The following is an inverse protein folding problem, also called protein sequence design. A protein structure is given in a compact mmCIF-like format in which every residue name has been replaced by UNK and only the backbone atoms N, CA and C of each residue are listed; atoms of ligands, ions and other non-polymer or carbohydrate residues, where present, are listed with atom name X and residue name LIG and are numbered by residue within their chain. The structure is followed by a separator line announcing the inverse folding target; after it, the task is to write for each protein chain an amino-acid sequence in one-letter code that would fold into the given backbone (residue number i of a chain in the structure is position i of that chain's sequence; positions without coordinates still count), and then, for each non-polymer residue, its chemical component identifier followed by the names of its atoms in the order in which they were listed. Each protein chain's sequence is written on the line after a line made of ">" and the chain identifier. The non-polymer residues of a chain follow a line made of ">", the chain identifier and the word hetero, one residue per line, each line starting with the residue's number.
data_IF_351291005775
#
_entry.id   IF_351291005775
#
_cell.length_a   1.000
_cell.length_b   1.000
_cell.length_c   1.000
_cell.angle_alpha   90.00
_cell.angle_beta   90.00
_cell.angle_gamma   90.00
#
_symmetry.space_group_name_H-M   'P 1'
#
loop_
_entity.id
_entity.type
_entity.pdbx_description
1 polymer ?
#
# COMPACT_ATOMS: atom_id res chain seq x y z
N UNK A 1 12.99 -1.35 -32.05
CA UNK A 1 12.22 -0.41 -30.70
C UNK A 1 11.33 -0.01 -30.79
N UNK A 2 10.08 0.08 -30.73
CA UNK A 2 8.94 1.35 -30.43
C UNK A 2 8.45 1.17 -28.96
N UNK A 3 9.33 1.69 -28.05
CA UNK A 3 8.65 2.14 -26.83
C UNK A 3 7.77 3.33 -27.12
N UNK A 4 6.34 2.43 -27.75
CA UNK A 4 4.96 3.13 -27.39
C UNK A 4 4.97 3.68 -26.21
N UNK A 5 4.38 5.34 -25.83
CA UNK A 5 4.29 5.77 -24.69
C UNK A 5 3.00 4.99 -23.97
N UNK A 6 2.91 3.95 -23.52
CA UNK A 6 1.41 3.30 -22.88
C UNK A 6 1.63 4.86 -21.98
N UNK A 7 0.00 5.45 -21.88
CA UNK A 7 -0.30 5.79 -20.67
C UNK A 7 -0.33 4.59 -19.95
N UNK A 8 0.86 5.16 -18.84
CA UNK A 8 0.74 4.49 -17.62
C UNK A 8 -0.57 4.25 -16.71
N UNK A 9 -1.71 3.68 -16.71
CA UNK A 9 -2.71 4.32 -15.95
C UNK A 9 -2.47 3.87 -14.83
N UNK A 10 -2.71 4.99 -13.91
CA UNK A 10 -2.31 5.26 -12.59
C UNK A 10 -3.80 5.10 -11.78
N UNK A 11 -3.50 4.79 -10.51
CA UNK A 11 -5.07 4.77 -9.91
C UNK A 11 -4.03 5.19 -8.41
N UNK A 12 -5.24 5.83 -7.57
CA UNK A 12 -4.63 6.60 -6.20
C UNK A 12 -5.77 5.70 -5.68
N UNK A 13 -5.22 5.02 -4.11
CA UNK A 13 -6.40 4.87 -3.38
C UNK A 13 -5.51 5.22 -2.05
N UNK A 14 -6.34 6.06 -1.59
CA UNK A 14 -6.33 6.74 -0.35
C UNK A 14 -6.75 5.86 1.43
N UNK A 15 -5.59 5.41 1.85
CA UNK A 15 -6.26 4.59 2.96
C UNK A 15 -6.42 5.33 4.46
N UNK A 16 -7.04 5.55 5.30
CA UNK A 16 -7.43 5.78 6.61
C UNK A 16 -7.58 4.46 7.40
N UNK A 17 -6.22 4.05 8.13
CA UNK A 17 -6.41 3.83 9.65
C UNK A 17 -6.54 4.21 10.98
N UNK A 18 -7.38 3.15 11.87
CA UNK A 18 -7.47 4.67 13.03
C UNK A 18 -7.49 3.21 14.14
N UNK A 19 -7.22 3.36 15.33
CA UNK A 19 -7.17 2.26 16.47
C UNK A 19 -8.49 1.35 16.42
N UNK A 20 -9.19 1.73 16.29
CA UNK A 20 -10.93 1.15 15.78
C UNK A 20 -10.87 0.25 14.31
N UNK A 21 -10.25 0.99 13.09
CA UNK A 21 -10.53 0.68 11.94
C UNK A 21 -8.84 0.43 11.55
N UNK A 22 -8.45 -0.79 12.23
CA UNK A 22 -6.77 -0.75 12.07
C UNK A 22 -6.28 -1.52 10.56
N UNK A 23 -7.31 -2.56 10.50
CA UNK A 23 -7.26 -3.62 9.48
C UNK A 23 -7.95 -3.35 8.17
N UNK A 24 -6.94 -2.59 7.11
CA UNK A 24 -8.12 -2.59 5.87
C UNK A 24 -7.56 -3.17 4.60
N UNK A 25 -8.41 -4.00 3.67
CA UNK A 25 -8.27 -4.84 2.46
C UNK A 25 -9.12 -4.47 1.34
N UNK A 26 -8.02 -3.71 1.10
CA UNK A 26 -8.08 -3.74 -0.63
C UNK A 26 -7.81 -4.33 -1.89
N UNK A 27 -8.90 -4.92 -2.49
CA UNK A 27 -8.99 -5.91 -3.62
C UNK A 27 -8.89 -4.81 -4.80
N UNK A 28 -8.20 -5.65 -5.67
CA UNK A 28 -8.31 -4.50 -7.15
C UNK A 28 -8.83 -5.35 -8.48
N UNK A 29 -9.78 -4.91 -9.14
CA UNK A 29 -10.41 -5.90 -10.33
C UNK A 29 -9.38 -6.30 -11.42
N UNK A 30 -8.62 -5.30 -11.37
CA UNK A 30 -7.41 -6.03 -12.45
C UNK A 30 -6.19 -5.79 -11.57
N UNK A 31 -4.87 -6.87 -12.00
CA UNK A 31 -3.72 -6.60 -11.63
C UNK A 31 -2.95 -5.29 -12.15
N UNK A 32 -2.15 -5.20 -11.64
CA UNK A 32 -1.29 -4.01 -11.26
C UNK A 32 -0.34 -4.35 -11.14
N UNK A 33 1.21 -3.38 -12.26
CA UNK A 33 2.36 -4.12 -12.10
C UNK A 33 3.31 -3.49 -11.53
N UNK A 34 2.60 -2.39 -10.94
CA UNK A 34 3.65 -1.64 -9.89
C UNK A 34 2.58 -0.99 -8.77
N UNK A 35 3.58 -0.75 -7.72
CA UNK A 35 2.55 -0.16 -6.76
C UNK A 35 3.63 0.79 -5.42
N UNK A 36 3.67 2.12 -5.35
CA UNK A 36 3.84 2.76 -4.61
C UNK A 36 2.96 3.16 -3.47
N UNK A 37 3.42 2.91 -1.99
CA UNK A 37 2.83 3.22 -0.81
C UNK A 37 3.54 4.25 -0.27
N UNK A 38 3.10 5.28 0.28
CA UNK A 38 3.35 6.02 0.43
C UNK A 38 2.72 7.22 1.65
N UNK A 39 3.54 7.76 2.98
CA UNK A 39 2.85 8.74 4.11
C UNK A 39 2.22 9.78 3.58
N UNK A 40 1.26 10.48 4.02
CA UNK A 40 0.51 11.52 3.50
C UNK A 40 0.74 12.74 4.52
N UNK A 41 0.86 12.56 5.79
CA UNK A 41 1.21 12.69 7.10
C UNK A 41 2.62 12.12 8.01
N UNK A 42 3.25 13.40 8.45
CA UNK A 42 4.72 12.73 8.84
C UNK A 42 4.37 11.87 10.21
N UNK A 43 4.30 11.03 9.84
CA UNK A 43 3.80 10.00 11.45
C UNK A 43 5.14 9.27 11.91
N UNK A 44 5.52 10.58 13.09
CA UNK A 44 6.82 9.92 14.09
C UNK A 44 7.36 8.63 14.20
N UNK A 45 6.61 7.31 14.13
CA UNK A 45 6.38 5.99 14.07
C UNK A 45 5.52 5.02 12.98
N UNK A 46 6.39 4.21 12.31
CA UNK A 46 6.06 3.24 11.49
C UNK A 46 5.36 2.15 12.21
N UNK A 47 4.57 2.19 11.58
CA UNK A 47 3.95 0.86 12.73
C UNK A 47 2.74 0.39 11.61
N UNK A 48 2.68 0.66 10.97
CA UNK A 48 1.98 -0.50 9.68
C UNK A 48 3.09 -1.66 8.90
N UNK A 49 1.69 -2.48 9.26
CA UNK A 49 2.40 -3.48 8.70
C UNK A 49 1.56 -3.37 7.01
N UNK A 50 2.33 -4.07 5.91
CA UNK A 50 2.04 -4.40 4.75
C UNK A 50 1.83 -5.57 4.18
N UNK A 51 0.78 -6.31 3.28
CA UNK A 51 0.76 -7.08 3.15
C UNK A 51 0.26 -7.08 1.63
N UNK A 52 1.07 -7.89 0.50
CA UNK A 52 1.31 -7.40 -1.05
C UNK A 52 0.50 -8.82 -1.21
N UNK A 53 -1.03 -9.40 -1.90
CA UNK A 53 -1.41 -10.54 -2.69
C UNK A 53 -2.06 -11.46 -1.30
N UNK A 54 -1.81 -12.39 -1.29
CA UNK A 54 -1.65 -13.82 -0.53
C UNK A 54 -0.66 -13.65 0.43
N UNK A 55 0.68 -12.59 0.48
CA UNK A 55 1.33 -12.98 1.92
C UNK A 55 1.05 -12.66 2.78
N UNK A 56 1.25 -14.29 3.96
CA UNK A 56 1.48 -14.56 4.92
C UNK A 56 1.32 -13.62 6.32
N UNK A 57 0.97 -13.49 7.13
CA UNK A 57 1.06 -12.58 8.36
C UNK A 57 2.88 -12.33 8.84
N UNK A 58 3.64 -13.58 8.49
CA UNK A 58 5.15 -13.60 8.87
C UNK A 58 5.89 -12.67 7.91
N UNK A 59 5.56 -12.83 6.25
CA UNK A 59 6.10 -12.07 5.46
C UNK A 59 5.60 -10.46 5.37
N UNK A 60 5.05 -10.11 6.73
CA UNK A 60 4.78 -8.56 6.53
C UNK A 60 6.01 -7.89 6.12
N UNK A 61 5.86 -6.52 5.49
CA UNK A 61 6.76 -5.55 5.21
C UNK A 61 6.38 -4.01 6.10
N UNK A 62 7.39 -3.90 6.92
CA UNK A 62 7.18 -2.47 8.25
C UNK A 62 7.12 -1.88 7.12
N UNK A 63 6.35 -0.95 7.05
CA UNK A 63 6.16 0.34 6.15
C UNK A 63 6.85 1.46 7.26
N UNK A 64 7.99 2.10 6.18
CA UNK A 64 8.28 3.16 6.90
C UNK A 64 8.53 4.52 5.53
N UNK A 65 7.38 5.36 5.94
CA UNK A 65 7.12 6.70 5.03
C UNK A 65 6.86 6.70 3.48
N UNK A 66 7.71 5.76 3.02
CA UNK A 66 7.19 5.00 1.54
C UNK A 66 7.95 3.83 1.27
N UNK A 67 7.67 3.26 0.49
CA UNK A 67 7.97 2.03 -0.30
C UNK A 67 7.47 1.58 -1.24
N UNK A 68 8.25 0.74 -2.64
CA UNK A 68 7.88 0.80 -3.95
C UNK A 68 8.16 -0.36 -4.38
N UNK A 69 7.78 -1.38 -5.03
CA UNK A 69 7.20 -1.79 -5.75
C UNK A 69 7.37 -2.34 -7.14
N UNK A 70 8.25 -2.68 -7.85
CA UNK A 70 8.20 -2.95 -9.25
C UNK A 70 7.92 -4.02 -9.60
N UNK A 71 7.92 -4.28 -11.41
CA UNK A 71 7.44 -6.04 -11.60
C UNK A 71 6.38 -6.90 -10.59
N UNK A 72 5.74 -6.32 -10.51
CA UNK A 72 4.86 -7.60 -9.43
C UNK A 72 3.41 -7.61 -9.80
N UNK A 73 2.33 -8.60 -9.93
CA UNK A 73 1.44 -8.53 -10.22
C UNK A 73 1.15 -8.40 -8.65
N UNK A 74 0.32 -7.13 -8.36
CA UNK A 74 -0.39 -6.95 -7.56
C UNK A 74 -2.19 -7.16 -8.07
N UNK A 75 -2.64 -7.57 -6.84
CA UNK A 75 -4.27 -8.28 -6.71
C UNK A 75 -5.09 -7.85 -6.19
N UNK A 76 -4.33 -8.02 -4.79
CA UNK A 76 -4.77 -7.21 -2.72
C UNK A 76 -3.80 -6.51 -2.45
N UNK A 77 -4.08 -5.63 -1.68
CA UNK A 77 -3.18 -4.76 -0.68
C UNK A 77 -3.84 -5.27 0.45
N UNK A 78 -3.52 -5.83 1.83
CA UNK A 78 -3.60 -5.49 3.26
C UNK A 78 -3.09 -4.31 4.03
N UNK A 79 -3.58 -3.26 5.15
CA UNK A 79 -2.38 -2.60 5.46
C UNK A 79 -3.09 -2.72 6.73
N UNK A 80 -2.51 -2.78 7.72
CA UNK A 80 -2.75 -3.08 9.32
C UNK A 80 -2.09 -2.38 10.05
N UNK A 81 -2.17 -1.88 11.36
CA UNK A 81 -1.45 -1.05 12.26
C UNK A 81 -1.06 -2.63 13.30
N UNK A 82 0.08 -2.35 13.49
CA UNK A 82 0.45 -3.43 14.17
C UNK A 82 0.34 -2.98 16.15
N UNK A 83 0.83 -1.88 16.29
CA UNK A 83 0.49 -0.97 17.72
C UNK A 83 -0.84 -0.07 17.87
N UNK A 84 -1.80 -0.38 18.71
CA UNK A 84 -2.46 0.50 18.96
C UNK A 84 -1.40 2.17 19.66
N UNK A 85 -1.18 2.75 19.56
CA UNK A 85 -1.12 4.41 18.84
C UNK A 85 -2.67 5.37 18.61
N UNK A 86 -2.84 6.15 19.17
CA UNK A 86 -3.65 7.04 19.40
C UNK A 86 -4.17 7.78 18.35
N UNK A 87 -3.62 7.53 17.02
CA UNK A 87 -3.27 8.48 16.12
C UNK A 87 -4.11 7.80 14.67
N UNK A 88 -4.06 8.63 14.20
CA UNK A 88 -4.92 8.43 12.66
C UNK A 88 -3.62 8.21 11.51
N UNK A 89 -4.19 7.24 10.69
CA UNK A 89 -3.00 6.87 9.90
C UNK A 89 -3.35 7.15 8.53
N UNK A 90 -3.09 7.95 7.62
CA UNK A 90 -3.07 8.28 6.51
C UNK A 90 -2.29 8.00 5.23
N UNK A 91 -2.25 7.06 4.96
CA UNK A 91 -1.43 6.61 3.53
C UNK A 91 -1.78 6.23 2.39
N UNK A 92 -1.20 6.84 1.07
CA UNK A 92 -1.49 6.15 -0.34
C UNK A 92 -0.74 5.60 -1.04
N UNK A 93 -1.76 4.22 -1.74
CA UNK A 93 -1.20 3.30 -2.58
C UNK A 93 -1.61 4.58 -4.06
N UNK A 94 -0.22 4.23 -4.63
CA UNK A 94 -0.31 4.83 -6.18
C UNK A 94 -0.03 3.53 -7.07
N UNK A 95 -0.72 2.72 -7.82
CA UNK A 95 -0.42 1.56 -8.64
C UNK A 95 -0.42 2.07 -9.69
N UNK A 96 -0.05 1.47 -10.63
CA UNK A 96 0.58 1.97 -12.40
C UNK A 96 0.37 0.31 -13.20
N UNK A 97 0.08 0.49 -14.15
CA UNK A 97 0.35 -0.02 -15.21
C UNK A 97 0.35 0.03 -16.96
#
# INVERSE_FOLDING_TARGET
>A
MNRQMRYNEVKGIRVNLTTDDNDKVISLEDSWEYIKVEELQDLAKSNIALYINDAKEEDYILFNRSIVFEEIEVKKVRVRLLNGLTDTYNIQLILMR
#
